data_IF_804157141229
#
_entry.id   IF_804157141229
#
_cell.length_a   1.000
_cell.length_b   1.000
_cell.length_c   1.000
_cell.angle_alpha   90.00
_cell.angle_beta   90.00
_cell.angle_gamma   90.00
#
_symmetry.space_group_name_H-M   'P 1'
#
loop_
_entity.id
_entity.type
_entity.pdbx_description
1 polymer ?
#
# COMPACT_ATOMS: atom_id res chain seq x y z
N UNK A 1 -2.42 -3.19 -7.69
CA UNK A 1 -3.25 -2.95 -6.52
C UNK A 1 -4.98 -2.45 -7.15
N UNK A 2 -5.01 -1.73 -7.78
CA UNK A 2 -6.31 -1.30 -8.00
C UNK A 2 -7.25 -2.08 -9.09
N UNK A 3 -6.43 -3.34 -9.88
CA UNK A 3 -6.97 -4.59 -10.08
C UNK A 3 -7.43 -5.55 -9.53
N UNK A 4 -6.67 -5.57 -7.45
CA UNK A 4 -7.32 -6.77 -7.17
C UNK A 4 -8.41 -6.14 -6.09
N UNK A 5 -8.31 -4.58 -5.92
CA UNK A 5 -9.14 -4.14 -4.78
C UNK A 5 -10.40 -3.53 -6.11
N UNK A 6 -10.57 -3.40 -7.22
CA UNK A 6 -11.73 -2.99 -7.86
C UNK A 6 -11.16 -3.21 -9.10
N UNK A 7 -12.04 -2.40 -10.06
CA UNK A 7 -12.04 -2.00 -11.40
C UNK A 7 -10.75 -1.88 -11.97
N UNK A 8 -9.33 -2.10 -11.66
CA UNK A 8 -7.98 -1.60 -12.42
C UNK A 8 -8.04 -0.39 -12.64
N UNK A 9 -8.74 0.54 -11.53
CA UNK A 9 -8.67 2.43 -11.56
C UNK A 9 -8.34 2.61 -10.11
N UNK A 10 -7.89 3.84 -9.40
CA UNK A 10 -8.11 4.60 -8.57
C UNK A 10 -9.28 4.39 -7.48
N UNK A 11 -10.63 5.13 -8.40
CA UNK A 11 -11.36 5.45 -8.03
C UNK A 11 -12.18 4.36 -7.31
N UNK A 12 -12.28 3.15 -8.17
CA UNK A 12 -13.12 2.13 -8.25
C UNK A 12 -12.48 1.76 -6.60
N UNK A 13 -11.30 1.72 -6.80
CA UNK A 13 -10.49 0.63 -5.17
C UNK A 13 -10.71 1.50 -4.10
N UNK A 14 -10.90 2.85 -4.11
CA UNK A 14 -10.97 3.93 -2.96
C UNK A 14 -12.42 3.20 -2.59
N UNK A 15 -13.19 3.36 -3.68
CA UNK A 15 -15.16 3.19 -3.34
C UNK A 15 -15.14 1.60 -2.50
N UNK A 16 -14.59 0.68 -3.24
CA UNK A 16 -14.87 -0.47 -2.63
C UNK A 16 -13.95 -1.21 -1.23
N UNK A 17 -12.63 -0.31 -1.01
CA UNK A 17 -12.42 0.00 0.36
C UNK A 17 -13.01 0.23 1.33
N UNK A 18 -13.92 1.32 0.97
CA UNK A 18 -14.57 2.05 1.91
C UNK A 18 -15.83 1.23 1.82
N UNK A 19 -16.15 0.58 0.86
CA UNK A 19 -17.89 -0.04 1.31
C UNK A 19 -17.52 -1.08 2.14
N UNK A 20 -16.31 -1.96 1.66
CA UNK A 20 -15.89 -3.47 2.36
C UNK A 20 -15.02 -3.18 3.90
N UNK A 21 -14.99 -1.47 4.11
CA UNK A 21 -14.56 -1.10 5.72
C UNK A 21 -12.16 -2.01 5.40
N UNK A 22 -12.16 -2.02 4.83
CA UNK A 22 -10.97 -2.42 4.91
C UNK A 22 -9.75 -2.14 5.51
N UNK A 23 -8.89 -2.53 6.41
CA UNK A 23 -7.98 -2.17 6.96
C UNK A 23 -6.51 -2.35 6.15
N UNK A 24 -6.23 -0.86 6.31
CA UNK A 24 -4.44 -0.84 5.54
C UNK A 24 -3.66 -0.45 6.49
N UNK A 25 -2.12 -0.95 6.67
CA UNK A 25 -1.35 -0.32 7.32
C UNK A 25 -0.18 -0.26 6.41
N UNK A 26 0.86 0.62 6.63
CA UNK A 26 2.23 0.32 6.01
C UNK A 26 2.79 -0.88 6.25
N UNK A 27 3.67 -1.27 5.46
CA UNK A 27 5.09 -2.76 6.08
C UNK A 27 5.95 -2.38 6.94
N UNK A 28 5.98 -0.72 7.07
CA UNK A 28 7.28 -0.19 7.93
C UNK A 28 6.50 0.16 9.56
N UNK A 29 5.21 0.26 9.42
CA UNK A 29 4.65 0.62 10.82
C UNK A 29 3.58 -0.96 11.06
N UNK A 30 3.66 -1.74 10.45
CA UNK A 30 3.33 -3.13 10.72
C UNK A 30 3.41 -3.77 11.98
N UNK A 31 4.41 -3.58 12.39
CA UNK A 31 5.03 -4.04 13.44
C UNK A 31 4.41 -2.81 14.88
N UNK A 32 4.77 -1.97 15.01
CA UNK A 32 3.48 -0.98 15.99
C UNK A 32 2.25 -1.34 15.86
N UNK A 33 1.57 -1.45 14.62
CA UNK A 33 -0.29 -1.92 14.35
C UNK A 33 -0.27 -3.37 15.13
N UNK A 34 0.60 -4.51 14.97
CA UNK A 34 0.70 -5.61 15.64
C UNK A 34 0.74 -5.40 16.84
N UNK A 35 1.32 -4.43 17.41
CA UNK A 35 1.26 -4.47 19.25
C UNK A 35 0.18 -3.48 19.04
N UNK A 36 -0.17 -2.81 18.76
CA UNK A 36 -1.27 -1.24 18.73
C UNK A 36 -2.29 -3.02 19.08
N UNK A 37 -2.77 -3.12 18.29
CA UNK A 37 -3.41 -4.12 17.90
C UNK A 37 -4.20 -5.01 18.22
N UNK A 38 -3.02 -5.81 18.69
CA UNK A 38 -3.21 -7.50 18.99
C UNK A 38 -2.32 -7.93 20.18
N UNK A 39 -1.27 -6.39 20.61
CA UNK A 39 -0.77 -6.74 21.89
C UNK A 39 0.42 -7.40 21.14
N UNK A 40 0.81 -8.35 20.53
CA UNK A 40 2.29 -8.70 20.04
C UNK A 40 3.36 -8.27 20.04
N UNK A 41 4.42 -8.46 21.03
CA UNK A 41 5.49 -7.92 21.22
C UNK A 41 7.01 -8.42 20.46
N UNK A 42 6.81 -9.81 19.97
CA UNK A 42 7.74 -10.32 19.84
C UNK A 42 7.76 -11.08 18.19
N UNK A 43 8.27 -10.55 17.09
CA UNK A 43 8.83 -11.83 16.16
C UNK A 43 10.08 -11.16 15.44
N UNK A 44 10.93 -11.84 14.53
CA UNK A 44 12.10 -11.68 13.24
C UNK A 44 11.50 -12.73 12.62
N UNK A 45 10.84 -11.37 11.18
CA UNK A 45 10.73 -12.42 10.37
C UNK A 45 12.29 -11.53 9.00
N UNK A 46 13.44 -11.95 9.09
CA UNK A 46 14.19 -11.24 7.79
C UNK A 46 13.56 -11.80 6.79
N UNK A 47 12.46 -10.84 6.09
CA UNK A 47 12.21 -10.63 4.63
C UNK A 47 13.10 -10.58 3.58
N UNK A 48 13.57 -11.38 3.15
CA UNK A 48 14.98 -11.71 2.60
C UNK A 48 14.46 -11.81 1.21
N UNK A 49 14.25 -10.87 0.40
CA UNK A 49 13.28 -10.90 -1.02
C UNK A 49 14.97 -10.88 -1.42
N UNK A 50 14.88 -12.05 -2.78
CA UNK A 50 15.83 -11.86 -4.26
C UNK A 50 16.31 -11.18 -4.49
N UNK A 51 17.61 -10.84 -5.19
CA UNK A 51 17.58 -9.44 -5.49
C UNK A 51 16.74 -9.57 -6.55
N UNK A 52 16.58 -7.73 -6.46
CA UNK A 52 15.63 -7.51 -7.77
C UNK A 52 16.12 -6.65 -8.51
N UNK A 53 15.72 -6.50 -9.65
CA UNK A 53 16.47 -5.59 -10.62
C UNK A 53 16.12 -4.01 -10.15
N UNK A 54 16.56 -3.21 -9.65
CA UNK A 54 16.54 -1.79 -9.37
C UNK A 54 16.30 -1.31 -9.85
N UNK A 55 15.41 -0.18 -9.93
CA UNK A 55 14.56 0.21 -10.86
C UNK A 55 15.20 1.46 -11.69
N UNK A 56 16.72 1.91 -11.27
CA UNK A 56 17.81 2.72 -12.02
C UNK A 56 18.81 1.77 -12.84
N UNK A 57 18.43 0.45 -12.88
CA UNK A 57 19.32 -0.23 -13.44
C UNK A 57 18.09 -0.37 -15.08
N UNK A 58 16.96 -0.07 -15.28
CA UNK A 58 16.21 -0.32 -16.19
C UNK A 58 16.55 0.94 -17.24
N UNK A 59 16.38 0.61 -18.53
CA UNK A 59 15.92 1.56 -19.38
C UNK A 59 14.94 2.43 -19.15
N UNK A 60 14.80 3.26 -19.83
CA UNK A 60 13.78 4.46 -19.87
C UNK A 60 12.84 3.78 -20.82
N UNK A 61 12.72 3.03 -21.92
CA UNK A 61 11.99 2.15 -22.40
C UNK A 61 10.94 1.72 -21.00
N UNK A 62 11.67 0.55 -20.67
CA UNK A 62 11.24 -0.58 -19.50
C UNK A 62 10.62 0.83 -18.06
N UNK A 63 10.91 1.54 -17.88
CA UNK A 63 10.61 2.56 -17.31
C UNK A 63 9.79 2.98 -17.27
N UNK A 64 8.98 3.45 -18.77
CA UNK A 64 7.49 4.13 -19.49
C UNK A 64 6.62 2.68 -19.03
N UNK A 65 7.30 1.96 -19.10
CA UNK A 65 6.15 0.82 -19.51
C UNK A 65 5.75 0.14 -18.22
N UNK A 66 6.84 0.22 -17.16
CA UNK A 66 6.63 0.05 -15.70
C UNK A 66 5.20 0.99 -15.53
N UNK A 67 5.87 2.01 -15.85
CA UNK A 67 4.81 3.46 -15.13
C UNK A 67 3.47 3.38 -15.70
N UNK A 68 3.34 3.24 -16.62
CA UNK A 68 1.79 2.89 -17.60
C UNK A 68 1.07 1.49 -17.32
N UNK A 69 1.90 0.91 -16.42
CA UNK A 69 1.48 -0.17 -15.59
C UNK A 69 0.87 -0.09 -14.45
N UNK A 70 1.74 0.77 -13.78
CA UNK A 70 1.97 1.26 -12.46
C UNK A 70 0.96 2.79 -11.97
N UNK A 71 1.09 2.86 -13.21
CA UNK A 71 0.26 4.74 -12.82
C UNK A 71 -1.41 4.77 -11.79
N UNK A 72 -2.34 3.91 -11.98
CA UNK A 72 -3.33 3.84 -10.88
C UNK A 72 -2.94 3.80 -9.76
N UNK A 73 -1.80 2.33 -9.82
CA UNK A 73 -1.52 1.55 -8.29
C UNK A 73 -1.07 3.10 -7.51
N UNK A 74 -0.17 3.62 -8.14
CA UNK A 74 0.74 4.80 -7.57
C UNK A 74 -0.18 5.90 -6.99
N UNK A 75 -1.13 6.39 -7.68
CA UNK A 75 -2.00 7.14 -6.99
C UNK A 75 -2.91 6.19 -5.84
N UNK A 76 -2.94 5.08 -5.89
CA UNK A 76 -3.99 4.73 -4.63
C UNK A 76 -2.90 4.41 -3.33
N UNK A 77 -1.53 4.04 -3.74
CA UNK A 77 -0.78 3.68 -2.81
C UNK A 77 -0.27 5.46 -1.85
N UNK A 78 -0.10 6.36 -2.88
CA UNK A 78 0.35 7.78 -2.29
C UNK A 78 -1.21 8.38 -1.34
N UNK A 79 -2.04 8.00 -2.22
CA UNK A 79 -3.62 8.61 -1.56
C UNK A 79 -3.61 7.98 0.23
N UNK A 80 -3.73 6.13 -0.08
CA UNK A 80 -2.99 5.65 1.75
C UNK A 80 -1.94 6.03 2.61
N UNK A 81 -0.82 6.35 2.07
CA UNK A 81 0.20 6.88 2.69
C UNK A 81 0.03 8.22 3.25
N UNK A 82 -1.07 9.10 2.28
CA UNK A 82 -0.94 10.07 2.95
C UNK A 82 -1.76 10.65 3.90
N UNK A 83 -3.38 9.79 3.68
CA UNK A 83 -4.24 9.54 4.79
C UNK A 83 -3.47 9.12 6.20
N UNK A 84 -2.57 8.22 6.06
CA UNK A 84 -1.91 7.32 7.05
C UNK A 84 -1.13 8.77 7.95
N UNK A 85 -0.62 9.03 7.08
CA UNK A 85 0.45 10.19 8.02
C UNK A 85 -0.79 11.27 8.50
N UNK A 86 -1.65 11.68 7.90
CA UNK A 86 -2.35 12.59 8.40
C UNK A 86 -3.22 12.19 9.75
N UNK A 87 -3.33 11.20 9.97
CA UNK A 87 -4.19 10.36 11.09
C UNK A 87 -3.37 10.40 11.60
N UNK A 88 -1.59 10.22 11.92
CA UNK A 88 -0.83 9.77 12.91
C UNK A 88 -0.99 8.12 13.37
N UNK A 89 -1.82 7.57 12.85
CA UNK A 89 -2.30 5.93 13.13
C UNK A 89 -1.10 5.00 12.63
N UNK A 90 -1.27 3.58 13.41
CA UNK A 90 -0.30 2.60 12.37
C UNK A 90 -1.17 2.06 11.51
N UNK A 91 -2.48 2.18 11.72
CA UNK A 91 -3.70 1.38 10.17
C UNK A 91 -4.81 2.39 10.50
N UNK A 92 -5.45 2.22 8.69
CA UNK A 92 -6.97 3.10 8.55
C UNK A 92 -7.47 2.36 8.11
N UNK A 93 -8.96 2.36 8.19
CA UNK A 93 -10.12 1.72 7.40
C UNK A 93 -10.14 2.27 6.58
N UNK A 94 -10.75 1.68 5.56
CA UNK A 94 -11.44 1.86 4.08
C UNK A 94 -12.11 3.14 4.14
N UNK A 95 -13.01 3.58 5.39
CA UNK A 95 -14.21 4.78 5.16
C UNK A 95 -13.07 6.50 5.51
N UNK A 96 -12.04 5.86 6.10
CA UNK A 96 -11.42 7.23 6.48
C UNK A 96 -10.27 7.60 4.78
N UNK A 97 -10.82 7.05 3.97
CA UNK A 97 -10.06 7.01 2.82
C UNK A 97 -10.97 8.00 1.70
N UNK A 98 -12.25 8.43 2.10
CA UNK A 98 -13.07 9.35 1.19
C UNK A 98 -12.81 10.91 2.20
#
# INVERSE_FOLDING_TARGET
>A
MCRYLGNGNFKSSIEFMAISNIEVTDVRTYNNWLKESWSIVDFTQKNKARDILVYETLSDKQKERVWSLYEEDAKLYDHIIKRLKTTGRCSIFGEQLI
#
